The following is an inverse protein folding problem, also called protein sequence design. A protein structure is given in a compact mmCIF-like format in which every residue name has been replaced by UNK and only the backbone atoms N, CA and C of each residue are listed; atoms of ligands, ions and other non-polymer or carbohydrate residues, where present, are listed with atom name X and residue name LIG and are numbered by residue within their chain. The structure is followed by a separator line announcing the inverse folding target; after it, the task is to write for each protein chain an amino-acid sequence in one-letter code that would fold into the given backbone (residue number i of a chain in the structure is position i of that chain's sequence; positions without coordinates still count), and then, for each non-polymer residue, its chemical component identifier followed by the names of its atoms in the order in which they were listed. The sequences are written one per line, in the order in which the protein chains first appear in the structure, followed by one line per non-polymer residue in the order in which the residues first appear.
data_IF_651100988133
#
_entry.id   IF_651100988133
#
_cell.length_a   1.000
_cell.length_b   1.000
_cell.length_c   1.000
_cell.angle_alpha   90.00
_cell.angle_beta   90.00
_cell.angle_gamma   90.00
#
_symmetry.space_group_name_H-M   'P 1'
#
loop_
_entity.id
_entity.type
_entity.pdbx_description
1 polymer ?
#
# COMPACT_ATOMS: atom_id res chain seq x y z
N UNK A 1 -54.57 -28.20 11.41
CA UNK A 1 -53.60 -28.60 10.20
C UNK A 1 -53.06 -27.77 10.29
N UNK A 2 -51.54 -28.30 10.62
CA UNK A 2 -50.00 -27.41 10.46
C UNK A 2 -49.36 -28.37 9.29
N UNK A 3 -49.65 -27.65 8.33
CA UNK A 3 -49.09 -27.91 6.54
C UNK A 3 -47.57 -27.57 7.24
N UNK A 4 -46.68 -28.57 7.12
CA UNK A 4 -45.12 -28.12 7.67
C UNK A 4 -44.47 -28.22 6.19
N UNK A 5 -44.42 -27.28 5.22
CA UNK A 5 -44.17 -27.28 4.06
C UNK A 5 -42.23 -27.48 3.81
N UNK A 6 -41.81 -28.27 3.70
CA UNK A 6 -40.70 -28.81 3.81
C UNK A 6 -39.98 -28.45 2.68
N UNK A 7 -38.67 -28.06 2.54
CA UNK A 7 -37.93 -27.85 1.00
C UNK A 7 -37.56 -28.98 0.79
N UNK A 8 -37.72 -29.14 -1.23
CA UNK A 8 -37.24 -29.78 -1.84
C UNK A 8 -36.41 -29.77 -1.98
N UNK A 9 -35.23 -31.03 -2.28
CA UNK A 9 -34.29 -31.44 -2.84
C UNK A 9 -34.03 -30.24 -3.97
N UNK A 10 -34.46 -30.01 -4.88
CA UNK A 10 -34.61 -29.39 -5.87
C UNK A 10 -34.68 -27.94 -5.69
N UNK A 11 -34.86 -27.61 -4.70
CA UNK A 11 -34.96 -26.16 -4.36
C UNK A 11 -33.45 -26.01 -3.68
N UNK A 12 -33.15 -26.60 -2.98
CA UNK A 12 -31.71 -26.69 -2.43
C UNK A 12 -30.61 -26.96 -3.33
N UNK A 13 -30.57 -27.52 -4.45
CA UNK A 13 -30.05 -27.52 -5.53
C UNK A 13 -29.38 -26.06 -5.98
N UNK A 14 -31.11 -25.53 -6.67
CA UNK A 14 -31.04 -24.31 -7.13
C UNK A 14 -30.01 -23.66 -6.43
N UNK A 15 -30.67 -23.32 -5.20
CA UNK A 15 -30.33 -22.02 -4.24
C UNK A 15 -28.45 -22.45 -4.17
N UNK A 16 -28.41 -23.20 -3.70
CA UNK A 16 -26.58 -23.74 -3.89
C UNK A 16 -25.76 -23.30 -5.27
N UNK A 17 -26.30 -23.76 -6.39
CA UNK A 17 -26.47 -23.48 -7.54
C UNK A 17 -25.99 -21.92 -7.88
N UNK A 18 -26.64 -20.85 -7.44
CA UNK A 18 -26.87 -19.52 -7.41
C UNK A 18 -26.06 -19.14 -6.25
N UNK A 19 -25.59 -19.48 -5.44
CA UNK A 19 -24.76 -19.05 -4.49
C UNK A 19 -23.17 -19.26 -4.78
N UNK A 20 -23.40 -20.66 -5.42
CA UNK A 20 -21.96 -20.71 -5.70
C UNK A 20 -21.36 -19.72 -7.49
N UNK A 21 -22.02 -19.68 -8.06
CA UNK A 21 -22.08 -18.35 -9.06
C UNK A 21 -22.05 -17.32 -8.87
N UNK A 22 -22.34 -16.58 -8.02
CA UNK A 22 -22.31 -15.29 -7.04
C UNK A 22 -20.96 -15.64 -6.18
N UNK A 23 -20.35 -16.59 -5.79
CA UNK A 23 -19.43 -16.21 -5.13
C UNK A 23 -18.25 -16.53 -5.67
N UNK A 24 -18.11 -17.12 -7.13
CA UNK A 24 -17.36 -17.03 -8.35
C UNK A 24 -16.57 -16.00 -8.95
N UNK A 25 -17.80 -15.07 -8.61
CA UNK A 25 -17.33 -13.62 -9.63
C UNK A 25 -17.02 -12.88 -7.79
N UNK A 26 -17.83 -12.77 -7.05
CA UNK A 26 -17.65 -11.91 -5.83
C UNK A 26 -16.35 -12.17 -5.00
N UNK A 27 -15.92 -12.80 -4.95
CA UNK A 27 -14.63 -13.42 -4.07
C UNK A 27 -12.94 -12.53 -4.50
N UNK A 28 -12.69 -12.83 -5.90
CA UNK A 28 -11.77 -12.29 -6.57
C UNK A 28 -12.14 -10.39 -6.74
N UNK A 29 -13.11 -10.23 -6.69
CA UNK A 29 -13.41 -9.09 -6.97
C UNK A 29 -13.20 -7.88 -4.64
N UNK A 30 -13.48 -8.98 -4.42
CA UNK A 30 -13.33 -8.70 -2.79
C UNK A 30 -11.57 -8.71 -2.22
N UNK A 31 -11.23 -9.89 -2.54
CA UNK A 31 -9.13 -9.49 -3.12
C UNK A 31 -9.11 -8.68 -3.47
N UNK A 32 -8.86 -7.95 -4.55
CA UNK A 32 -8.71 -6.96 -5.09
C UNK A 32 -8.83 -5.55 -4.25
N UNK A 33 -10.24 -5.16 -3.90
CA UNK A 33 -10.37 -4.31 -3.10
C UNK A 33 -9.70 -4.22 -1.74
N UNK A 34 -9.81 -5.28 -1.00
CA UNK A 34 -8.41 -5.66 0.30
C UNK A 34 -7.41 -5.24 -0.15
N UNK A 35 -6.88 -5.78 -1.11
CA UNK A 35 -5.40 -5.33 -1.59
C UNK A 35 -5.47 -3.66 -1.82
N UNK A 36 -5.93 -3.32 -1.99
CA UNK A 36 -6.14 -1.99 -2.46
C UNK A 36 -6.42 -1.10 -0.97
N UNK A 37 -7.08 -1.46 -0.34
CA UNK A 37 -7.30 -0.63 0.95
C UNK A 37 -6.13 -0.76 1.77
N UNK A 38 -5.42 -2.04 1.52
CA UNK A 38 -4.24 -2.15 2.35
C UNK A 38 -2.85 -1.42 1.79
N UNK A 39 -2.81 -1.19 1.00
CA UNK A 39 -2.13 -0.14 -0.06
C UNK A 39 -2.28 1.30 0.31
N UNK A 40 -3.19 1.80 0.43
CA UNK A 40 -3.61 3.07 0.97
C UNK A 40 -3.55 3.08 2.00
N UNK A 41 -3.68 2.39 3.03
CA UNK A 41 -2.75 2.16 4.58
C UNK A 41 -2.02 2.52 4.38
N UNK A 42 -0.92 1.74 3.52
CA UNK A 42 0.54 2.25 3.47
C UNK A 42 0.46 3.07 3.01
N UNK A 43 0.26 4.38 1.98
CA UNK A 43 0.92 5.47 1.11
C UNK A 43 0.39 6.49 2.95
N UNK A 44 -0.77 6.34 3.32
CA UNK A 44 -0.96 7.16 4.81
C UNK A 44 -0.18 7.00 5.86
N UNK A 45 0.56 5.65 5.81
CA UNK A 45 1.86 5.59 6.79
C UNK A 45 2.63 6.79 6.46
N UNK A 46 3.36 6.92 5.39
CA UNK A 46 4.11 7.42 5.01
C UNK A 46 3.90 9.07 4.78
N UNK A 47 2.99 9.78 5.03
CA UNK A 47 2.77 10.96 5.51
C UNK A 47 3.61 11.50 6.65
N UNK A 48 3.79 11.04 7.53
CA UNK A 48 4.63 11.86 8.88
C UNK A 48 6.25 12.01 8.86
N UNK A 49 6.28 10.85 7.92
CA UNK A 49 8.08 10.12 7.16
C UNK A 49 8.52 11.31 6.10
N UNK A 50 7.23 11.57 4.95
CA UNK A 50 7.65 12.78 4.31
C UNK A 50 7.69 14.30 4.63
N UNK A 51 6.92 14.58 5.59
CA UNK A 51 6.63 15.81 6.29
C UNK A 51 8.00 15.81 7.26
N UNK A 52 8.56 14.67 7.84
CA UNK A 52 9.17 14.56 9.08
C UNK A 52 11.08 15.19 8.18
N UNK A 53 10.86 14.33 6.30
CA UNK A 53 11.94 14.59 5.77
C UNK A 53 12.14 16.20 5.23
N UNK A 54 11.30 16.54 4.46
CA UNK A 54 10.99 17.88 3.96
C UNK A 54 11.38 19.07 4.76
N UNK A 55 10.57 19.05 6.45
CA UNK A 55 11.54 19.87 7.09
C UNK A 55 12.99 19.58 8.03
N UNK A 56 13.08 18.47 7.87
CA UNK A 56 14.99 18.14 8.28
C UNK A 56 15.60 18.95 6.94
N UNK A 57 15.35 19.01 6.06
CA UNK A 57 15.81 19.44 4.44
C UNK A 57 15.73 20.72 4.67
N UNK A 58 14.37 21.41 5.12
CA UNK A 58 14.69 22.54 5.58
C UNK A 58 15.39 23.31 6.69
N UNK A 59 15.49 22.65 7.58
CA UNK A 59 16.34 23.45 8.67
C UNK A 59 18.09 22.94 8.81
N UNK A 60 17.93 21.41 7.85
CA UNK A 60 19.62 20.99 7.45
C UNK A 60 20.45 21.72 5.96
N UNK A 61 19.18 22.11 5.40
CA UNK A 61 19.90 22.06 3.71
C UNK A 61 20.09 20.93 3.16
N UNK A 62 20.10 19.17 3.34
CA UNK A 62 20.63 18.65 3.26
C UNK A 62 20.10 17.16 3.56
N UNK A 63 19.53 16.38 2.39
CA UNK A 63 19.25 14.89 2.58
C UNK A 63 19.94 13.81 3.31
N UNK A 64 21.09 14.26 3.64
CA UNK A 64 21.97 13.48 3.95
C UNK A 64 22.03 13.40 5.21
N UNK A 65 21.54 14.19 6.33
CA UNK A 65 21.69 14.21 7.54
C UNK A 65 20.47 13.83 8.03
N UNK A 66 19.16 13.64 7.03
CA UNK A 66 17.59 12.56 7.38
C UNK A 66 17.55 11.71 7.31
N UNK A 67 18.19 10.85 8.67
CA UNK A 67 17.55 9.71 8.43
C UNK A 67 17.26 9.49 10.12
N UNK A 68 15.96 8.13 10.03
CA UNK A 68 15.04 8.00 11.21
C UNK A 68 15.94 7.66 12.19
N UNK A 69 14.94 8.10 13.54
CA UNK A 69 15.32 8.80 14.78
C UNK A 69 16.46 9.93 14.83
N UNK A 70 16.77 10.30 13.95
CA UNK A 70 17.38 11.89 14.18
C UNK A 70 16.58 13.19 13.15
N UNK A 71 17.26 14.07 13.86
CA UNK A 71 16.56 15.57 13.26
C UNK A 71 15.01 15.61 13.00
N UNK A 72 14.55 15.17 14.02
CA UNK A 72 12.76 14.99 13.75
C UNK A 72 12.26 13.92 13.03
N UNK A 73 12.84 13.41 12.18
CA UNK A 73 12.46 12.19 11.09
C UNK A 73 12.44 10.78 12.50
N UNK A 74 10.82 10.46 12.62
CA UNK A 74 10.60 9.27 13.37
C UNK A 74 11.21 8.50 13.40
N UNK A 75 11.28 7.08 14.10
CA UNK A 75 11.80 6.05 14.53
C UNK A 75 11.12 4.95 13.24
N UNK A 76 11.40 4.30 12.34
CA UNK A 76 10.18 3.28 11.80
C UNK A 76 9.61 2.15 12.51
N UNK A 77 8.68 2.16 12.55
CA UNK A 77 7.15 1.82 12.85
C UNK A 77 6.79 0.63 12.18
N UNK A 78 6.55 -0.61 12.51
CA UNK A 78 5.95 -1.73 12.20
C UNK A 78 4.36 -1.09 12.21
N UNK A 79 3.24 -1.67 11.04
CA UNK A 79 1.83 -1.33 11.21
C UNK A 79 1.50 -2.85 10.66
N UNK A 80 -0.23 -2.85 10.39
CA UNK A 80 -0.92 -4.07 10.21
C UNK A 80 -0.48 -4.19 8.92
N UNK A 81 0.01 -3.66 8.15
CA UNK A 81 0.40 -4.31 6.80
C UNK A 81 2.04 -3.41 5.91
N UNK A 82 2.60 -2.72 7.35
CA UNK A 82 3.77 -3.09 6.97
C UNK A 82 4.77 -3.39 8.04
N UNK A 83 6.07 -4.22 7.54
CA UNK A 83 6.71 -5.21 8.52
C UNK A 83 7.96 -3.83 9.20
N UNK A 84 8.49 -3.29 8.62
CA UNK A 84 9.18 -2.30 8.38
C UNK A 84 9.34 -0.58 7.50
N UNK A 85 9.76 -0.25 7.88
CA UNK A 85 9.85 1.21 7.81
C UNK A 85 11.23 2.05 7.66
N UNK A 86 11.90 1.87 6.67
CA UNK A 86 13.00 2.95 7.32
C UNK A 86 13.25 4.62 6.67
N UNK A 87 13.81 5.38 6.60
CA UNK A 87 14.46 6.43 6.26
C UNK A 87 15.80 6.49 6.38
N UNK A 88 16.54 6.48 5.10
CA UNK A 88 18.21 6.86 5.46
C UNK A 88 18.30 7.80 4.05
N UNK A 89 19.12 8.44 4.77
CA UNK A 89 19.38 10.04 3.95
C UNK A 89 18.12 10.51 2.82
N UNK A 90 17.10 10.57 3.52
CA UNK A 90 15.93 11.35 2.95
C UNK A 90 15.45 10.20 2.37
N UNK A 91 16.01 8.76 2.20
CA UNK A 91 15.23 7.88 1.27
C UNK A 91 14.35 6.92 2.21
N UNK A 92 12.85 7.01 2.06
CA UNK A 92 11.57 6.39 2.72
C UNK A 92 11.54 4.86 2.16
N UNK A 93 11.98 3.75 2.77
CA UNK A 93 11.67 2.30 2.11
C UNK A 93 11.17 1.36 3.26
N UNK A 94 9.59 1.07 2.63
CA UNK A 94 8.36 0.18 3.42
C UNK A 94 8.66 -1.02 2.66
N UNK A 95 8.30 -1.68 3.63
CA UNK A 95 8.30 -3.47 3.11
C UNK A 95 6.65 -4.10 3.66
N UNK A 96 6.20 -4.36 3.16
CA UNK A 96 5.09 -5.36 3.30
C UNK A 96 4.55 -5.99 4.10
N UNK A 97 3.80 -6.18 4.67
CA UNK A 97 3.20 -7.26 5.65
C UNK A 97 2.02 -7.98 5.51
N UNK A 98 1.58 -9.11 5.58
CA UNK A 98 0.25 -9.66 5.74
C UNK A 98 -0.15 -9.48 3.94
N UNK A 99 -1.48 -8.96 3.84
CA UNK A 99 -2.01 -8.53 2.68
C UNK A 99 -1.29 -7.97 1.42
N UNK A 100 0.21 -7.64 2.12
CA UNK A 100 0.97 -6.80 1.03
C UNK A 100 2.22 -7.44 1.29
N UNK A 101 2.84 -9.05 1.73
CA UNK A 101 3.94 -9.40 1.76
C UNK A 101 4.50 -9.48 0.48
N UNK A 102 5.42 -9.45 0.34
CA UNK A 102 6.43 -9.36 -0.47
C UNK A 102 6.08 -7.87 -1.93
N UNK A 103 5.62 -7.14 -0.97
CA UNK A 103 5.76 -5.80 -1.26
C UNK A 103 6.72 -5.03 -0.93
N UNK A 104 7.84 -3.86 -2.02
CA UNK A 104 8.57 -3.08 -1.02
C UNK A 104 8.40 -1.82 -1.88
N UNK A 105 8.37 -0.74 -1.33
CA UNK A 105 8.20 0.95 -1.92
C UNK A 105 9.31 1.75 -1.23
N UNK A 106 10.06 2.06 -2.59
CA UNK A 106 11.05 2.86 -1.98
C UNK A 106 10.86 4.63 -2.44
N UNK A 107 10.79 5.33 -1.89
CA UNK A 107 10.95 6.51 -2.14
C UNK A 107 11.79 7.46 -1.98
N UNK A 108 12.19 8.65 -2.79
CA UNK A 108 13.13 9.12 -2.91
C UNK A 108 13.01 10.46 -3.27
N UNK A 109 13.05 11.45 -2.52
CA UNK A 109 13.56 12.78 -2.20
C UNK A 109 14.39 13.75 -3.12
N UNK A 110 14.19 14.36 -4.18
CA UNK A 110 15.11 14.90 -4.85
C UNK A 110 14.55 16.38 -5.02
N UNK A 111 15.98 17.57 -4.49
CA UNK A 111 15.83 18.83 -4.70
C UNK A 111 15.49 19.05 -5.59
N UNK A 112 14.73 19.97 -6.22
CA UNK A 112 14.67 20.90 -7.33
C UNK A 112 15.69 21.48 -7.30
N UNK A 113 15.62 22.82 -8.85
CA UNK A 113 16.27 24.21 -8.77
C UNK A 113 15.69 25.29 -7.15
N UNK A 114 14.36 25.12 -7.16
CA UNK A 114 13.77 26.47 -6.84
C UNK A 114 13.81 25.71 -4.78
N UNK A 115 14.26 24.88 -4.63
CA UNK A 115 14.62 24.33 -3.50
C UNK A 115 13.30 22.98 -2.20
N UNK A 116 12.43 22.84 -3.56
CA UNK A 116 11.33 22.13 -3.19
C UNK A 116 12.30 20.60 -3.65
N UNK A 117 11.22 19.81 -2.82
CA UNK A 117 11.32 18.30 -2.91
C UNK A 117 10.24 18.07 -3.68
N UNK A 118 10.60 16.91 -4.83
CA UNK A 118 9.81 16.12 -5.47
C UNK A 118 10.09 14.76 -5.17
N UNK A 119 9.03 13.64 -4.78
CA UNK A 119 8.93 12.61 -4.46
C UNK A 119 8.55 11.29 -5.79
N UNK A 120 9.99 10.97 -5.91
CA UNK A 120 9.60 9.70 -6.84
C UNK A 120 9.91 8.65 -6.26
N UNK A 121 9.06 7.36 -6.85
CA UNK A 121 9.59 5.94 -5.69
C UNK A 121 9.35 4.93 -7.02
N UNK A 122 9.63 3.83 -6.37
CA UNK A 122 9.23 2.37 -7.36
C UNK A 122 8.56 1.80 -6.38
N UNK A 123 7.73 0.70 -6.85
CA UNK A 123 6.91 -0.29 -6.38
C UNK A 123 7.35 -1.48 -6.39
N UNK A 124 7.73 -2.85 -5.95
CA UNK A 124 8.38 -3.67 -6.99
C UNK A 124 7.66 -4.70 -5.85
N UNK A 125 7.02 -5.80 -6.32
CA UNK A 125 6.01 -6.84 -5.88
C UNK A 125 5.98 -7.74 -6.65
N UNK A 126 6.00 -9.32 -6.85
CA UNK A 126 5.63 -10.29 -7.56
C UNK A 126 4.07 -10.44 -7.78
N UNK A 127 3.42 -9.98 -6.67
CA UNK A 127 1.76 -10.07 -6.99
C UNK A 127 1.44 -8.58 -7.88
N UNK A 128 1.66 -8.55 -9.57
CA UNK A 128 0.98 -8.03 -10.30
C UNK A 128 -0.56 -6.93 -9.74
N UNK A 129 -1.38 -7.27 -9.11
CA UNK A 129 -2.61 -6.52 -8.91
C UNK A 129 -2.06 -5.59 -7.66
N UNK A 130 -0.92 -5.90 -6.57
CA UNK A 130 -0.49 -5.14 -5.37
C UNK A 130 0.36 -4.11 -6.29
N UNK A 131 1.29 -4.63 -7.06
CA UNK A 131 2.26 -3.39 -7.92
C UNK A 131 1.59 -2.42 -8.69
N UNK A 132 0.74 -2.64 -9.13
CA UNK A 132 -0.40 -1.78 -10.04
C UNK A 132 -1.45 -0.99 -9.24
N UNK A 133 -1.60 -1.24 -8.25
CA UNK A 133 -2.14 -0.49 -7.17
C UNK A 133 -1.47 0.41 -6.18
N UNK A 134 -0.47 -0.08 -5.77
CA UNK A 134 0.89 0.56 -5.66
C UNK A 134 1.42 1.70 -6.60
N UNK A 135 1.37 1.59 -7.96
CA UNK A 135 1.95 2.57 -8.67
C UNK A 135 0.65 3.43 -8.88
N UNK A 136 -0.30 3.01 -9.26
CA UNK A 136 -1.73 4.31 -8.99
C UNK A 136 -1.53 5.10 -8.02
N UNK A 137 -1.79 4.26 -6.77
CA UNK A 137 -2.61 5.22 -5.21
C UNK A 137 -0.99 6.13 -5.17
N UNK A 138 -0.03 5.65 -5.20
CA UNK A 138 1.26 6.53 -4.85
C UNK A 138 1.76 7.77 -5.81
N UNK A 139 1.17 6.95 -6.84
CA UNK A 139 1.15 8.62 -8.12
C UNK A 139 2.21 8.61 -8.64
N UNK A 140 3.12 7.14 -8.30
CA UNK A 140 4.45 6.70 -9.30
C UNK A 140 4.19 6.99 -10.66
N UNK A 141 5.04 7.74 -11.58
CA UNK A 141 5.23 7.71 -12.87
C UNK A 141 6.61 6.77 -13.32
N UNK A 142 6.38 5.72 -14.08
CA UNK A 142 6.86 4.97 -14.45
C UNK A 142 8.37 5.91 -15.23
N UNK A 143 9.33 5.95 -14.54
CA UNK A 143 10.47 6.50 -14.89
C UNK A 143 11.43 5.39 -15.32
N UNK A 144 10.63 4.75 -16.63
CA UNK A 144 11.15 4.25 -17.58
C UNK A 144 11.06 4.84 -19.09
N UNK A 145 11.91 5.04 -19.66
CA UNK A 145 12.75 5.48 -20.72
C UNK A 145 12.81 6.91 -21.13
N UNK A 146 13.62 7.71 -20.97
CA UNK A 146 14.47 8.81 -21.65
C UNK A 146 15.94 8.36 -21.60
#
# INVERSE_FOLDING_TARGET
MNYRHGFTLIELMVTVAIIAILSSIGIPSYQKYIKKAAVTDMLQATVPYKMAVELCVLEQGDLTKCNAGSQGVPTGESTRYIKSITVVKGVITLVGDKTLTGLTVVMTATKNSNGRLNWNGVCTSADLSISESCKSLFGFTDVGDG
#
